data_IF_377989371878
#
_entry.id   IF_377989371878
#
_cell.length_a   1.000
_cell.length_b   1.000
_cell.length_c   1.000
_cell.angle_alpha   90.00
_cell.angle_beta   90.00
_cell.angle_gamma   90.00
#
_symmetry.space_group_name_H-M   'P 1'
#
loop_
_entity.id
_entity.type
_entity.pdbx_description
1 polymer ?
#
# COMPACT_ATOMS: atom_id res chain seq x y z
N UNK A 1 17.05 -11.83 -0.68
CA UNK A 1 16.42 -10.72 -0.28
C UNK A 1 15.20 -10.98 -0.31
N UNK A 2 14.57 -10.61 0.34
CA UNK A 2 12.87 -10.62 0.01
C UNK A 2 12.25 -9.84 -1.60
N UNK A 3 11.71 -9.88 -2.64
CA UNK A 3 11.05 -9.19 -3.17
C UNK A 3 9.78 -8.03 -2.78
N UNK A 4 9.87 -7.00 -3.35
CA UNK A 4 8.19 -6.01 -2.66
C UNK A 4 7.28 -6.29 -3.87
N UNK A 5 6.19 -6.32 -4.06
CA UNK A 5 5.10 -5.71 -5.02
C UNK A 5 4.37 -4.54 -4.59
N UNK A 6 4.16 -3.33 -5.11
CA UNK A 6 3.30 -2.11 -4.48
C UNK A 6 2.05 -2.29 -5.63
N UNK A 7 0.94 -2.54 -5.18
CA UNK A 7 -0.62 -1.91 -5.16
C UNK A 7 -0.29 -0.52 -5.22
N UNK A 8 -0.58 -0.48 -7.06
CA UNK A 8 -0.39 1.51 -6.98
C UNK A 8 -1.25 1.89 -7.58
N UNK A 9 -1.16 3.32 -8.57
CA UNK A 9 -2.23 4.09 -9.40
C UNK A 9 -2.87 4.97 -8.81
N UNK A 10 -3.21 4.84 -7.48
CA UNK A 10 -4.60 4.96 -6.52
C UNK A 10 -3.83 6.34 -5.53
N UNK A 11 -3.41 7.84 -6.36
CA UNK A 11 -2.86 7.50 -7.27
C UNK A 11 -1.46 7.07 -7.83
N UNK A 12 -1.07 7.43 -9.08
CA UNK A 12 0.36 6.66 -9.88
C UNK A 12 1.81 7.51 -8.59
N UNK A 13 1.18 9.26 -8.83
CA UNK A 13 2.49 9.75 -8.34
C UNK A 13 2.99 9.42 -6.25
N UNK A 14 2.07 8.66 -5.84
CA UNK A 14 2.06 8.30 -4.62
C UNK A 14 3.03 6.64 -5.02
N UNK A 15 2.78 5.90 -5.70
CA UNK A 15 2.96 4.35 -6.34
C UNK A 15 4.85 5.24 -6.37
N UNK A 16 4.67 6.12 -7.18
CA UNK A 16 5.97 7.03 -7.69
C UNK A 16 7.01 7.35 -6.21
N UNK A 17 6.32 7.99 -5.50
CA UNK A 17 7.25 8.06 -4.04
C UNK A 17 7.40 7.17 -3.39
N UNK A 18 6.79 5.68 -3.19
CA UNK A 18 6.83 5.41 -2.05
C UNK A 18 7.80 4.42 -2.79
N UNK A 19 7.71 4.20 -3.58
CA UNK A 19 9.04 3.20 -5.15
C UNK A 19 10.15 4.35 -4.67
N UNK A 20 10.34 5.24 -4.86
CA UNK A 20 11.52 6.21 -4.96
C UNK A 20 12.30 5.80 -2.78
N UNK A 21 11.18 6.02 -2.10
CA UNK A 21 11.55 5.79 -0.54
C UNK A 21 12.28 4.88 -0.78
N UNK A 22 11.80 3.47 -1.01
CA UNK A 22 12.55 2.28 -0.91
C UNK A 22 13.85 2.10 -1.40
N UNK A 23 13.46 2.93 -2.49
CA UNK A 23 15.25 2.77 -3.10
C UNK A 23 15.85 3.99 -2.22
N UNK A 24 15.71 4.86 -1.63
CA UNK A 24 16.22 5.89 -1.06
C UNK A 24 16.77 5.54 -0.03
N UNK A 25 16.24 4.51 0.56
CA UNK A 25 16.09 4.35 2.19
C UNK A 25 16.60 2.68 2.49
N UNK A 26 16.96 2.22 1.58
CA UNK A 26 18.13 0.51 0.87
C UNK A 26 19.44 1.17 1.36
N UNK A 27 20.06 0.82 1.82
CA UNK A 27 21.68 0.89 2.16
C UNK A 27 22.20 -0.20 0.87
N UNK A 28 22.56 0.48 0.07
CA UNK A 28 23.23 -0.42 -1.12
C UNK A 28 24.43 0.44 -1.74
N UNK A 29 25.66 -0.64 -1.94
CA UNK A 29 27.02 0.34 -2.46
C UNK A 29 26.82 -0.45 -4.24
N UNK A 30 25.85 -0.68 -4.23
CA UNK A 30 26.05 -1.37 -5.74
C UNK A 30 24.64 -1.74 -6.18
N UNK A 31 24.14 -1.31 -7.75
CA UNK A 31 22.57 -1.84 -8.09
C UNK A 31 22.12 -3.33 -7.72
N UNK A 32 23.39 -4.20 -7.28
CA UNK A 32 23.06 -5.43 -7.22
C UNK A 32 22.42 -5.72 -5.62
N UNK A 33 22.40 -4.96 -4.60
CA UNK A 33 22.11 -4.88 -3.72
C UNK A 33 21.19 -4.09 -3.21
N UNK A 34 20.25 -3.37 -4.28
CA UNK A 34 19.24 -2.91 -3.94
C UNK A 34 17.98 -4.16 -4.17
N UNK A 35 17.07 -3.73 -3.49
CA UNK A 35 15.38 -4.86 -3.35
C UNK A 35 15.03 -4.71 -5.08
N UNK A 36 14.38 -5.80 -4.90
CA UNK A 36 13.99 -6.36 -6.52
C UNK A 36 12.32 -5.75 -6.25
N UNK A 37 12.12 -4.71 -6.87
CA UNK A 37 10.51 -4.31 -6.28
C UNK A 37 9.93 -3.96 -8.03
N UNK A 38 8.27 -5.03 -7.73
CA UNK A 38 7.13 -4.95 -8.84
C UNK A 38 6.61 -4.09 -8.40
N UNK A 39 5.76 -3.30 -9.46
CA UNK A 39 4.61 -1.92 -8.77
C UNK A 39 4.18 -2.61 -10.28
N UNK A 40 2.95 -2.50 -9.79
CA UNK A 40 1.26 -2.60 -10.32
C UNK A 40 0.38 -1.46 -10.32
N UNK A 41 0.86 0.02 -10.98
CA UNK A 41 0.30 1.05 -11.05
C UNK A 41 -0.73 0.96 -12.17
N UNK A 42 -2.33 1.15 -11.21
CA UNK A 42 -3.50 0.32 -11.92
C UNK A 42 -4.21 1.47 -11.68
N UNK A 43 -4.49 3.07 -12.76
CA UNK A 43 -5.69 3.92 -12.19
C UNK A 43 -6.86 3.37 -12.77
N UNK A 44 -7.58 2.42 -12.97
CA UNK A 44 -8.75 2.08 -13.06
C UNK A 44 -9.24 1.53 -12.39
N UNK A 45 -8.63 1.19 -11.14
CA UNK A 45 -8.83 0.76 -9.46
C UNK A 45 -10.08 1.52 -9.20
N UNK A 46 -11.36 1.08 -8.91
CA UNK A 46 -12.71 2.06 -8.50
C UNK A 46 -12.19 2.87 -7.14
N UNK A 47 -12.59 4.48 -7.22
CA UNK A 47 -12.58 5.18 -6.09
C UNK A 47 -13.30 4.66 -5.01
N UNK A 48 -12.13 4.62 -3.91
CA UNK A 48 -11.95 3.81 -2.73
C UNK A 48 -13.09 4.77 -1.72
N UNK A 49 -12.94 6.00 -1.81
CA UNK A 49 -14.00 6.68 -0.99
C UNK A 49 -15.39 7.03 -1.32
N UNK A 50 -15.45 6.60 -2.83
CA UNK A 50 -16.91 6.74 -3.16
C UNK A 50 -17.57 5.51 -2.84
N UNK A 51 -16.42 4.62 -2.97
CA UNK A 51 -17.46 2.82 -2.93
C UNK A 51 -17.72 3.06 -1.07
N UNK A 52 -16.76 3.43 -0.16
CA UNK A 52 -16.79 3.19 1.13
C UNK A 52 -18.08 4.26 1.69
N UNK A 53 -17.72 5.45 1.01
CA UNK A 53 -19.53 6.30 1.69
C UNK A 53 -20.27 6.83 1.26
N UNK A 54 -20.70 6.69 -0.30
CA UNK A 54 -21.53 7.05 -1.55
C UNK A 54 -22.02 5.12 -2.14
N UNK A 55 -21.86 4.35 -1.92
CA UNK A 55 -22.05 3.25 -1.95
C UNK A 55 -21.60 3.00 -4.31
N UNK A 56 -20.38 3.24 -3.97
CA UNK A 56 -19.97 3.39 -5.29
C UNK A 56 -19.31 1.66 -5.48
N UNK A 57 -18.81 1.33 -6.60
CA UNK A 57 -18.12 0.29 -6.99
C UNK A 57 -17.15 -0.33 -6.21
N UNK A 58 -17.08 -1.48 -5.64
CA UNK A 58 -16.54 -2.07 -5.02
C UNK A 58 -15.48 -2.44 -5.77
N UNK A 59 -13.84 -1.39 -5.01
CA UNK A 59 -12.87 -1.44 -5.53
C UNK A 59 -11.57 -3.02 -5.22
N UNK A 60 -12.36 -3.83 -4.05
CA UNK A 60 -11.68 -5.10 -3.74
C UNK A 60 -11.57 -5.58 -4.78
N UNK A 61 -12.38 -6.23 -5.99
CA UNK A 61 -12.05 -6.99 -6.72
C UNK A 61 -10.45 -6.88 -7.76
N UNK A 62 -10.41 -5.59 -8.38
CA UNK A 62 -9.43 -4.95 -8.78
C UNK A 62 -8.38 -5.01 -7.76
N UNK A 63 -8.07 -4.65 -6.71
CA UNK A 63 -7.01 -5.02 -5.45
C UNK A 63 -6.87 -5.87 -4.94
N UNK A 64 -7.45 -7.06 -5.53
CA UNK A 64 -7.26 -8.59 -5.11
C UNK A 64 -6.28 -9.19 -6.62
N UNK A 65 -6.96 -8.62 -7.57
CA UNK A 65 -6.44 -8.81 -9.05
C UNK A 65 -5.06 -8.42 -8.99
N UNK A 66 -4.50 -7.07 -8.96
CA UNK A 66 -3.43 -6.37 -8.98
C UNK A 66 -2.38 -7.18 -7.87
N UNK A 67 -3.14 -7.53 -6.30
CA UNK A 67 -2.23 -8.49 -5.57
C UNK A 67 -1.85 -9.60 -5.81
N UNK A 68 -2.47 -10.63 -6.62
CA UNK A 68 -2.37 -11.78 -7.54
C UNK A 68 -1.25 -11.68 -8.72
N UNK A 69 -1.13 -10.25 -9.34
CA UNK A 69 -0.57 -10.10 -10.49
C UNK A 69 1.18 -10.12 -9.68
N UNK A 70 1.07 -9.36 -8.79
CA UNK A 70 2.31 -9.70 -7.67
C UNK A 70 2.89 -10.57 -7.44
N UNK A 71 1.93 -11.54 -6.79
CA UNK A 71 2.21 -12.87 -6.44
C UNK A 71 2.76 -13.83 -7.68
N UNK A 72 2.52 -13.50 -8.65
CA UNK A 72 3.03 -14.40 -10.09
C UNK A 72 3.80 -13.68 -10.37
N UNK A 73 4.86 -12.72 -10.20
CA UNK A 73 5.82 -12.20 -10.19
C UNK A 73 6.65 -12.18 -9.26
N UNK A 74 6.47 -13.29 -8.12
CA UNK A 74 7.30 -13.28 -6.93
C UNK A 74 7.87 -12.37 -6.28
N UNK A 75 6.93 -11.52 -5.57
CA UNK A 75 6.43 -10.80 -4.46
C UNK A 75 6.18 -11.44 -3.24
N UNK A 76 7.62 -11.29 -2.24
CA UNK A 76 7.33 -11.82 -1.05
C UNK A 76 6.92 -11.23 0.12
N UNK A 77 6.70 -9.71 -0.46
CA UNK A 77 5.10 -8.78 0.28
C UNK A 77 5.31 -7.66 -0.41
N UNK A 78 4.05 -7.65 -0.04
CA UNK A 78 2.83 -6.67 -0.60
C UNK A 78 2.60 -5.65 0.16
N UNK A 79 2.85 -4.28 -0.42
CA UNK A 79 2.18 -3.35 0.25
C UNK A 79 1.39 -2.21 -0.69
N UNK A 80 0.60 -1.13 -0.01
CA UNK A 80 -0.17 -0.68 -0.40
C UNK A 80 0.29 0.82 -0.83
N UNK A 81 0.57 1.72 -1.88
CA UNK A 81 0.75 3.08 -1.94
C UNK A 81 -0.72 4.14 -1.82
N UNK A 82 -1.70 3.85 -1.01
CA UNK A 82 -3.05 4.22 -0.47
C UNK A 82 -3.37 4.21 0.80
N UNK A 83 -3.77 5.48 1.68
CA UNK A 83 -3.96 5.19 2.61
C UNK A 83 -5.56 4.78 2.90
N UNK A 84 -6.32 5.62 2.12
CA UNK A 84 -7.85 4.84 2.21
C UNK A 84 -8.41 3.19 1.34
N UNK A 85 -7.36 2.96 0.62
CA UNK A 85 -7.53 1.67 0.38
C UNK A 85 -6.78 0.83 1.51
N UNK A 86 -6.69 0.81 2.62
CA UNK A 86 -6.38 0.12 3.86
C UNK A 86 -7.52 -0.37 4.20
N UNK A 87 -8.60 0.83 4.14
CA UNK A 87 -10.28 -0.01 4.37
C UNK A 87 -10.70 -1.49 4.03
N UNK A 88 -9.99 -2.17 3.19
CA UNK A 88 -9.97 -3.20 2.44
C UNK A 88 -8.82 -3.83 2.60
N UNK A 89 -8.27 -3.90 3.66
CA UNK A 89 -6.59 -4.50 3.73
C UNK A 89 -6.83 -5.90 3.86
N UNK A 90 -7.88 -6.07 5.19
CA UNK A 90 -8.19 -7.34 5.53
C UNK A 90 -8.46 -8.85 4.43
N UNK A 91 -9.03 -7.86 3.39
CA UNK A 91 -9.97 -8.60 2.30
C UNK A 91 -9.13 -9.19 1.42
N UNK A 92 -7.54 -8.01 1.22
CA UNK A 92 -7.03 -8.49 0.26
C UNK A 92 -5.71 -9.28 0.55
N UNK A 93 -5.86 -9.18 2.07
CA UNK A 93 -4.72 -10.25 2.71
C UNK A 93 -5.11 -11.79 3.01
N UNK A 94 -6.38 -11.74 2.95
CA UNK A 94 -7.30 -13.08 3.34
C UNK A 94 -7.26 -13.61 1.49
N UNK A 95 -6.80 -13.29 0.75
CA UNK A 95 -6.87 -13.60 -0.88
C UNK A 95 -5.41 -13.65 -1.34
N UNK A 96 -4.46 -13.58 -0.42
CA UNK A 96 -2.93 -13.79 -1.32
C UNK A 96 -2.14 -14.49 -0.33
N UNK A 97 -1.32 -15.35 -0.71
CA UNK A 97 -0.26 -15.80 0.21
C UNK A 97 0.75 -15.27 0.85
N UNK A 98 1.74 -14.15 -0.31
CA UNK A 98 2.57 -13.26 0.38
C UNK A 98 2.22 -12.41 1.68
N UNK A 99 3.30 -11.80 2.35
CA UNK A 99 2.96 -10.82 3.38
C UNK A 99 2.58 -9.70 3.50
N UNK A 100 1.22 -9.10 4.00
CA UNK A 100 1.31 -7.81 3.53
C UNK A 100 1.69 -7.18 4.59
N UNK A 101 1.72 -5.44 4.72
CA UNK A 101 2.53 -4.91 5.55
C UNK A 101 1.35 -3.44 5.71
N UNK A 102 0.56 -3.29 6.81
CA UNK A 102 -0.11 -2.72 6.83
C UNK A 102 0.26 -0.79 7.08
N UNK A 103 0.36 -0.06 6.18
CA UNK A 103 0.97 1.36 6.07
C UNK A 103 0.27 2.14 7.43
N UNK A 104 -0.43 2.20 7.55
CA UNK A 104 -1.44 2.13 8.89
C UNK A 104 -0.75 1.73 10.23
N UNK A 105 -1.14 0.75 10.28
CA UNK A 105 -0.54 0.04 11.47
C UNK A 105 1.08 0.50 12.00
N UNK A 106 2.32 0.38 10.56
CA UNK A 106 3.32 0.49 10.87
C UNK A 106 3.50 2.06 11.18
N UNK A 107 2.93 2.96 10.51
CA UNK A 107 2.99 4.55 10.99
C UNK A 107 2.66 4.78 12.38
N UNK A 108 1.68 3.84 12.81
CA UNK A 108 1.01 4.20 14.17
C UNK A 108 2.16 3.50 15.24
N UNK A 109 2.52 2.30 14.90
CA UNK A 109 3.78 1.94 15.35
C UNK A 109 4.89 2.69 15.46
N UNK A 110 5.60 2.85 14.61
CA UNK A 110 6.68 4.31 14.63
C UNK A 110 6.30 5.51 15.49
N UNK A 111 5.10 6.67 15.62
CA UNK A 111 4.84 7.51 16.40
C UNK A 111 4.85 6.84 17.74
N UNK A 112 4.52 5.65 18.15
CA UNK A 112 4.48 5.07 19.73
C UNK A 112 6.34 4.88 19.80
N UNK A 113 6.92 4.31 18.93
CA UNK A 113 8.20 4.41 19.06
C UNK A 113 9.02 5.50 19.21
N UNK A 114 8.74 6.90 18.87
CA UNK A 114 9.28 7.94 18.76
C UNK A 114 8.37 8.43 20.08
N UNK A 115 7.82 7.46 21.09
CA UNK A 115 6.97 8.85 21.84
C UNK A 115 6.42 9.97 21.63
N UNK A 116 5.44 10.14 20.34
CA UNK A 116 4.46 11.09 20.38
C UNK A 116 3.43 10.52 20.75
N UNK A 117 3.19 12.32 21.98
CA UNK A 117 1.97 12.13 22.92
C UNK A 117 0.71 13.13 22.01
N UNK A 118 1.27 13.82 20.59
CA UNK A 118 -0.33 13.98 19.93
C UNK A 118 0.45 14.69 18.58
N UNK A 119 -0.50 13.65 17.12
CA UNK A 119 -0.20 13.81 16.10
C UNK A 119 -1.02 14.49 15.10
N UNK A 120 -0.96 15.15 14.51
CA UNK A 120 -1.82 15.56 13.45
C UNK A 120 -2.03 14.63 12.59
N UNK A 121 -3.54 14.78 11.59
CA UNK A 121 -4.11 13.50 10.77
C UNK A 121 -4.22 14.59 9.42
N UNK A 122 -3.56 14.31 8.35
CA UNK A 122 -3.99 14.85 7.03
C UNK A 122 -4.47 13.57 5.87
N UNK A 123 -5.77 13.74 5.90
CA UNK A 123 -6.65 12.02 5.20
C UNK A 123 -7.55 12.69 4.26
N UNK A 124 -7.88 11.91 3.52
CA UNK A 124 -9.31 12.11 3.02
C UNK A 124 -10.58 11.25 3.19
N UNK A 125 -11.54 12.19 2.85
CA UNK A 125 -12.78 11.91 3.89
C UNK A 125 -13.27 10.81 3.87
N UNK A 126 -12.62 9.30 3.26
CA UNK A 126 -13.09 7.80 3.40
C UNK A 126 -11.74 7.64 4.61
N UNK A 127 -10.58 7.77 4.70
CA UNK A 127 -10.22 7.65 5.93
C UNK A 127 -10.60 8.40 7.00
N UNK A 128 -10.71 9.83 7.65
CA UNK A 128 -11.12 10.30 8.13
C UNK A 128 -12.23 9.71 9.04
N UNK A 129 -13.58 9.21 8.20
CA UNK A 129 -14.80 8.59 8.52
C UNK A 129 -15.01 7.44 9.25
N UNK A 130 -13.67 6.67 8.41
CA UNK A 130 -13.46 5.37 8.72
C UNK A 130 -13.22 4.84 10.13
N UNK A 131 -12.08 5.72 10.43
CA UNK A 131 -10.90 6.07 11.53
C UNK A 131 -10.03 5.27 11.09
#
# INVERSE_FOLDING_TARGET
MKNIGIIGGMGPMASVDLFAKITALTMASSDQEHIHVFVDSNPEIPDRTKAILEGGINPVPALVRSAHNLESLDADIIIMACNTAHYFFDEIKQAVQADMINMIEETALEAKRRKLSKVGLLATSGTYRTG
#
